data_IF_927850232780
#
_entry.id   IF_927850232780
#
_cell.length_a   1.000
_cell.length_b   1.000
_cell.length_c   1.000
_cell.angle_alpha   90.00
_cell.angle_beta   90.00
_cell.angle_gamma   90.00
#
_symmetry.space_group_name_H-M   'P 1'
#
loop_
_entity.id
_entity.type
_entity.pdbx_description
1 polymer ?
#
# COMPACT_ATOMS: atom_id res chain seq x y z
N UNK A 1 1.17 44.65 25.21
CA UNK A 1 2.54 44.40 24.99
C UNK A 1 3.36 45.27 24.94
N UNK A 2 4.52 45.21 25.31
CA UNK A 2 5.44 46.40 25.31
C UNK A 2 6.55 46.09 23.95
N UNK A 3 7.14 46.89 23.02
CA UNK A 3 8.17 46.17 21.50
C UNK A 3 8.90 45.11 21.90
N UNK A 4 9.69 45.15 23.12
CA UNK A 4 10.89 44.65 24.01
C UNK A 4 10.29 43.24 24.48
N UNK A 5 8.79 42.81 25.12
CA UNK A 5 8.12 41.87 25.34
C UNK A 5 7.81 40.99 24.21
N UNK A 6 7.48 41.99 23.00
CA UNK A 6 6.94 41.09 21.27
C UNK A 6 8.47 40.73 20.79
N UNK A 7 9.77 41.42 20.69
CA UNK A 7 10.87 41.33 20.34
C UNK A 7 10.91 39.69 20.67
N UNK A 8 11.39 39.70 22.41
CA UNK A 8 11.39 38.57 23.03
C UNK A 8 10.68 37.01 22.86
N UNK A 9 9.16 37.39 22.44
CA UNK A 9 8.25 36.41 21.96
C UNK A 9 8.92 35.86 20.79
N UNK A 10 9.38 36.75 19.54
CA UNK A 10 9.29 36.69 18.11
C UNK A 10 10.58 35.74 18.49
N UNK A 11 11.41 36.26 19.21
CA UNK A 11 13.12 35.76 18.88
C UNK A 11 12.67 34.08 19.60
N UNK A 12 12.15 33.94 20.70
CA UNK A 12 11.49 32.82 21.26
C UNK A 12 10.95 31.78 20.72
N UNK A 13 9.87 32.38 19.75
CA UNK A 13 9.04 31.37 18.35
C UNK A 13 10.15 30.92 17.60
N UNK A 14 11.11 31.96 17.07
CA UNK A 14 12.18 31.62 16.00
C UNK A 14 12.51 30.66 16.28
N UNK A 15 13.77 30.71 17.55
CA UNK A 15 14.37 29.80 18.20
C UNK A 15 13.95 28.21 18.07
N UNK A 16 12.74 28.12 18.42
CA UNK A 16 11.56 26.94 18.78
C UNK A 16 11.42 26.31 17.27
N UNK A 17 10.90 26.87 16.55
CA UNK A 17 10.82 26.66 15.38
C UNK A 17 11.58 26.41 14.20
N UNK A 18 12.85 26.67 14.59
CA UNK A 18 14.38 26.44 13.37
C UNK A 18 15.36 25.81 14.55
N UNK A 19 15.09 25.55 16.28
CA UNK A 19 16.19 24.93 16.93
C UNK A 19 17.24 25.66 16.70
N UNK A 20 17.54 26.70 16.69
CA UNK A 20 18.49 27.60 16.26
C UNK A 20 19.57 27.47 17.66
N UNK A 21 18.89 27.15 19.07
CA UNK A 21 19.96 26.94 19.96
C UNK A 21 20.86 25.21 19.82
N UNK A 22 19.77 24.34 19.35
CA UNK A 22 20.10 23.26 19.17
C UNK A 22 21.10 22.81 18.28
N UNK A 23 21.13 24.13 16.77
CA UNK A 23 21.87 24.10 15.86
C UNK A 23 23.16 24.86 16.74
N UNK A 24 23.02 25.19 17.51
CA UNK A 24 24.32 26.12 17.94
C UNK A 24 24.66 27.63 17.14
N UNK A 25 23.72 27.98 16.20
CA UNK A 25 23.47 29.30 15.81
C UNK A 25 23.34 30.52 16.70
N UNK A 26 22.46 30.20 17.65
CA UNK A 26 21.92 31.28 18.64
C UNK A 26 22.49 30.45 19.73
N UNK A 27 23.26 31.04 20.98
CA UNK A 27 23.90 30.37 22.13
C UNK A 27 22.90 30.96 23.11
N UNK A 28 22.42 32.45 23.31
CA UNK A 28 21.25 32.85 24.63
C UNK A 28 20.52 33.77 23.90
N UNK A 29 18.95 32.80 23.65
CA UNK A 29 18.19 33.90 23.03
C UNK A 29 17.81 35.12 23.79
N UNK A 30 18.30 35.53 25.09
CA UNK A 30 17.68 36.51 25.68
C UNK A 30 18.77 38.09 24.88
N UNK A 31 20.09 37.46 24.98
CA UNK A 31 21.34 38.35 24.40
C UNK A 31 20.86 38.87 22.87
N UNK A 32 19.89 37.82 22.00
CA UNK A 32 19.03 37.98 20.95
C UNK A 32 17.93 38.40 21.03
N UNK A 33 17.31 38.79 21.90
CA UNK A 33 16.53 39.65 22.26
C UNK A 33 16.81 41.29 22.73
N UNK A 34 17.72 41.63 23.25
CA UNK A 34 18.42 42.46 23.81
C UNK A 34 18.85 43.04 22.38
N UNK A 35 19.94 42.26 21.48
CA UNK A 35 20.43 43.20 20.31
C UNK A 35 19.35 43.45 19.67
N UNK A 36 18.17 42.63 19.18
CA UNK A 36 17.03 43.39 18.51
C UNK A 36 16.66 44.30 19.03
N UNK A 37 16.30 44.56 20.36
CA UNK A 37 15.47 45.63 21.03
C UNK A 37 16.33 46.77 21.08
N UNK A 38 17.38 46.74 20.90
CA UNK A 38 18.55 48.04 20.28
C UNK A 38 18.67 48.26 19.16
N UNK A 39 18.13 47.56 18.12
CA UNK A 39 17.99 48.12 16.61
C UNK A 39 17.26 49.18 16.71
N UNK A 40 17.83 50.03 15.61
CA UNK A 40 17.08 51.49 15.15
C UNK A 40 15.49 50.90 14.14
N UNK A 41 15.32 49.37 13.94
CA UNK A 41 14.23 49.46 13.53
C UNK A 41 13.37 48.45 14.14
N UNK A 42 13.70 48.31 15.39
CA UNK A 42 12.91 48.15 16.75
C UNK A 42 11.70 48.32 17.15
N UNK A 43 11.06 49.33 16.69
CA UNK A 43 10.03 50.33 16.97
C UNK A 43 8.94 49.74 16.24
N UNK A 44 7.71 49.14 16.51
CA UNK A 44 6.64 49.20 15.75
C UNK A 44 5.23 49.91 16.89
N UNK A 45 5.11 51.13 15.60
CA UNK A 45 3.89 51.63 16.41
C UNK A 45 2.58 50.97 16.54
N UNK A 46 1.89 51.52 17.43
CA UNK A 46 0.75 51.00 18.19
C UNK A 46 -0.38 50.52 16.93
N UNK A 47 -1.12 49.91 16.95
CA UNK A 47 -2.33 49.66 15.90
C UNK A 47 -1.57 49.36 14.68
N UNK A 48 -0.56 49.04 14.23
CA UNK A 48 -0.27 48.40 12.76
C UNK A 48 -0.96 47.12 12.88
N UNK A 49 -1.19 47.25 11.24
CA UNK A 49 -2.09 46.15 10.56
C UNK A 49 -1.26 44.25 10.61
N UNK A 50 -1.83 43.49 10.90
CA UNK A 50 -1.15 42.15 10.30
C UNK A 50 -0.11 42.40 9.31
N UNK A 51 -0.39 42.85 8.06
CA UNK A 51 0.52 42.90 7.50
C UNK A 51 1.90 43.63 7.64
N UNK A 52 1.55 44.61 7.89
CA UNK A 52 2.64 45.75 8.56
C UNK A 52 3.38 45.29 9.56
N UNK A 53 2.71 44.28 10.53
CA UNK A 53 3.75 43.63 11.60
C UNK A 53 4.45 42.22 11.16
N UNK A 54 4.01 41.62 9.58
CA UNK A 54 4.46 40.51 9.57
C UNK A 54 5.86 41.46 8.33
N UNK A 55 5.68 42.35 7.98
CA UNK A 55 7.01 43.35 7.20
C UNK A 55 7.92 43.99 7.78
N UNK A 56 7.03 44.39 9.20
CA UNK A 56 8.23 44.82 10.13
C UNK A 56 9.52 43.51 10.80
N UNK A 57 8.41 42.53 10.91
CA UNK A 57 8.94 41.59 11.53
C UNK A 57 9.71 40.57 10.93
N UNK A 58 10.02 40.42 9.40
CA UNK A 58 10.56 39.90 8.02
C UNK A 58 11.45 40.86 7.74
N UNK A 59 11.63 41.89 8.07
CA UNK A 59 12.65 43.13 8.20
C UNK A 59 13.68 43.37 9.12
N UNK A 60 13.27 42.59 10.41
CA UNK A 60 13.96 42.86 11.42
C UNK A 60 14.85 41.97 11.69
N UNK A 61 14.11 40.84 11.41
CA UNK A 61 14.72 39.31 11.39
C UNK A 61 15.85 38.99 10.28
N UNK A 62 15.39 39.07 8.92
CA UNK A 62 16.35 39.23 7.77
C UNK A 62 17.83 40.05 7.77
N UNK A 63 17.95 40.92 8.41
CA UNK A 63 18.66 42.10 9.05
C UNK A 63 19.40 41.36 9.59
N UNK A 64 18.93 40.72 10.74
CA UNK A 64 19.79 40.30 11.70
C UNK A 64 20.48 38.68 11.27
N UNK A 65 19.97 38.08 10.51
CA UNK A 65 20.25 36.76 10.04
C UNK A 65 21.34 36.67 9.15
N UNK A 66 21.26 38.12 8.02
CA UNK A 66 22.33 38.31 7.18
C UNK A 66 23.86 39.08 7.90
N UNK A 67 23.59 39.81 9.25
CA UNK A 67 24.74 40.35 10.11
C UNK A 67 25.58 38.78 11.02
N UNK A 68 24.24 38.15 11.53
CA UNK A 68 25.00 36.77 12.14
C UNK A 68 25.99 35.71 10.88
N UNK A 69 25.32 36.36 9.71
CA UNK A 69 26.12 35.49 8.54
C UNK A 69 25.30 33.74 8.37
N UNK A 70 23.80 33.58 8.65
CA UNK A 70 22.99 32.59 8.69
C UNK A 70 23.63 31.83 7.07
N UNK A 71 23.80 32.02 6.15
CA UNK A 71 23.87 31.72 4.89
C UNK A 71 25.75 30.46 4.84
N UNK A 72 26.46 31.64 5.85
CA UNK A 72 27.80 31.07 5.93
C UNK A 72 27.83 29.87 6.70
N UNK A 73 27.09 30.20 7.68
CA UNK A 73 26.67 29.27 8.80
C UNK A 73 26.00 27.34 8.42
N UNK A 74 25.02 27.82 7.64
CA UNK A 74 24.45 26.83 7.28
C UNK A 74 25.00 25.96 6.26
N UNK A 75 26.18 26.83 5.25
CA UNK A 75 26.79 25.99 4.38
C UNK A 75 28.07 25.07 4.61
N UNK A 76 28.59 25.67 5.96
CA UNK A 76 29.66 25.26 6.88
C UNK A 76 29.18 24.04 7.85
N UNK A 77 27.96 23.86 8.24
CA UNK A 77 27.01 23.22 9.18
C UNK A 77 25.92 22.02 8.24
N UNK A 78 26.18 21.73 6.82
CA UNK A 78 25.20 20.99 6.07
C UNK A 78 25.29 19.77 6.31
N UNK A 79 26.74 19.29 6.26
CA UNK A 79 27.01 17.91 7.01
C UNK A 79 27.17 17.68 8.16
N UNK A 80 26.65 18.08 8.80
CA UNK A 80 26.06 18.37 10.55
C UNK A 80 24.87 17.55 10.81
N UNK A 81 24.68 16.72 11.38
CA UNK A 81 23.83 16.37 12.22
C UNK A 81 22.07 17.21 12.40
N UNK A 82 22.48 18.08 13.39
CA UNK A 82 22.07 19.10 13.80
C UNK A 82 21.24 20.32 12.21
N UNK A 83 21.46 19.91 11.04
CA UNK A 83 21.08 20.84 9.81
C UNK A 83 20.70 19.73 9.15
N UNK A 84 20.97 18.25 9.32
CA UNK A 84 19.76 17.78 8.83
C UNK A 84 18.63 16.97 9.44
N UNK A 85 18.55 17.37 11.07
CA UNK A 85 17.35 17.34 11.80
C UNK A 85 16.45 18.68 11.20
N UNK A 86 17.11 19.98 11.14
CA UNK A 86 16.34 20.88 11.24
C UNK A 86 15.35 20.79 10.05
N UNK A 87 16.33 20.55 8.89
CA UNK A 87 15.84 20.66 7.16
C UNK A 87 14.45 19.23 7.51
N UNK A 88 15.03 17.93 8.38
CA UNK A 88 14.16 17.15 8.54
C UNK A 88 12.48 17.68 9.32
N UNK A 89 12.72 18.54 9.88
CA UNK A 89 11.61 19.08 10.64
C UNK A 89 10.94 20.07 9.87
N UNK A 90 11.66 20.89 8.93
CA UNK A 90 10.56 21.74 8.59
C UNK A 90 10.27 21.52 7.11
N UNK A 91 10.65 20.04 6.94
CA UNK A 91 9.68 19.70 5.27
C UNK A 91 8.70 18.24 5.95
N UNK A 92 9.05 17.85 7.45
CA UNK A 92 8.15 16.79 8.07
C UNK A 92 6.67 17.92 8.20
N UNK A 93 6.79 18.61 9.00
CA UNK A 93 5.94 19.94 8.75
C UNK A 93 5.49 20.50 7.69
N UNK A 94 5.96 21.00 7.01
CA UNK A 94 5.51 21.43 5.11
C UNK A 94 4.42 19.74 4.62
N UNK A 95 5.32 18.59 4.94
CA UNK A 95 4.08 17.49 4.42
C UNK A 95 2.92 17.04 5.40
N UNK A 96 3.28 17.26 6.15
CA UNK A 96 1.45 17.28 7.55
C UNK A 96 0.54 18.24 7.19
N UNK A 97 1.50 19.80 6.70
CA UNK A 97 0.60 20.67 6.46
C UNK A 97 -0.25 20.27 4.96
N UNK A 98 0.49 19.52 4.10
CA UNK A 98 -0.11 19.44 2.54
C UNK A 98 -1.39 18.64 3.41
N UNK A 99 -0.58 17.18 3.28
CA UNK A 99 -1.47 15.76 3.77
C UNK A 99 -2.54 16.56 4.36
N UNK A 100 -3.03 17.48 5.60
CA UNK A 100 -4.29 17.93 5.96
C UNK A 100 -4.70 18.71 5.23
N UNK A 101 -4.43 18.88 4.30
CA UNK A 101 -5.25 19.88 3.30
C UNK A 101 -5.80 19.11 1.87
N UNK A 102 -5.38 17.99 1.96
CA UNK A 102 -5.20 17.30 0.78
C UNK A 102 -6.68 16.27 0.76
N UNK A 103 -7.12 16.51 -0.64
CA UNK A 103 -8.90 16.62 -0.58
C UNK A 103 -9.23 14.70 -1.75
N UNK A 104 -8.37 15.54 -3.05
CA UNK A 104 -8.45 14.38 -3.87
C UNK A 104 -7.87 13.38 -3.52
N UNK A 105 -8.39 12.81 -4.84
CA UNK A 105 -7.62 10.68 -4.38
C UNK A 105 -6.79 10.82 -4.86
N UNK A 106 -6.09 9.58 -4.29
CA UNK A 106 -4.39 9.46 -4.04
C UNK A 106 -4.05 8.11 -4.34
N UNK A 107 -3.18 7.47 -4.62
CA UNK A 107 -2.74 6.28 -4.90
C UNK A 107 -2.81 5.32 -3.75
N UNK A 108 -3.11 5.23 -2.60
CA UNK A 108 -3.78 5.52 -1.17
C UNK A 108 -5.39 4.36 -1.32
N UNK A 109 -5.55 5.56 -1.96
CA UNK A 109 -7.43 4.39 -2.67
C UNK A 109 -7.09 3.57 -3.48
N UNK A 110 -6.28 3.93 -4.52
CA UNK A 110 -6.07 3.15 -5.21
C UNK A 110 -5.74 1.77 -5.04
N UNK A 111 -4.41 1.35 -3.98
CA UNK A 111 -4.12 0.08 -3.51
C UNK A 111 -4.97 -0.01 -1.59
N UNK A 112 -5.64 0.42 -1.61
CA UNK A 112 -6.66 0.57 -0.23
C UNK A 112 -6.09 0.36 0.82
N UNK A 113 -5.11 1.60 1.06
CA UNK A 113 -4.60 1.13 2.44
C UNK A 113 -5.74 2.00 3.54
N UNK A 114 -4.89 1.00 4.82
CA UNK A 114 -5.67 1.12 6.01
C UNK A 114 -5.46 2.69 6.22
N UNK A 115 -7.01 2.60 7.08
CA UNK A 115 -6.69 4.33 7.70
C UNK A 115 -5.45 4.89 8.73
N UNK A 116 -5.03 6.00 8.58
CA UNK A 116 -3.82 6.40 9.24
C UNK A 116 -2.75 6.09 8.37
N UNK A 117 -2.36 5.23 7.41
CA UNK A 117 -1.33 4.81 6.80
C UNK A 117 -1.46 5.35 5.33
N UNK A 118 -0.75 6.16 4.65
CA UNK A 118 -0.25 6.51 3.50
C UNK A 118 0.99 6.07 3.17
N UNK A 119 1.00 5.69 1.69
CA UNK A 119 2.60 5.28 1.09
C UNK A 119 1.93 6.54 0.12
N UNK A 120 0.68 7.35 -0.47
CA UNK A 120 1.10 8.49 -1.11
C UNK A 120 1.83 9.84 -0.74
N UNK A 121 1.52 9.86 0.99
CA UNK A 121 2.62 11.05 1.55
C UNK A 121 3.79 10.51 2.20
N UNK A 122 4.33 9.56 1.71
CA UNK A 122 5.24 8.37 2.88
C UNK A 122 6.78 8.60 2.18
N UNK A 123 7.35 10.24 2.99
CA UNK A 123 8.74 10.59 3.33
C UNK A 123 9.65 10.06 4.18
N UNK A 124 10.47 8.60 3.63
CA UNK A 124 11.37 7.55 3.49
C UNK A 124 12.81 8.22 4.08
N UNK A 125 13.21 7.84 4.80
CA UNK A 125 15.01 8.27 5.11
C UNK A 125 15.54 8.47 3.59
N UNK A 126 15.60 7.09 2.86
CA UNK A 126 16.11 7.59 1.68
C UNK A 126 15.94 8.67 0.54
N UNK A 127 14.29 8.89 0.60
CA UNK A 127 13.70 9.57 -0.29
C UNK A 127 14.10 11.27 0.42
N UNK A 128 14.00 11.32 1.75
CA UNK A 128 14.83 12.43 2.38
C UNK A 128 16.10 12.49 2.26
N UNK A 129 17.11 11.58 2.30
CA UNK A 129 18.60 11.88 2.16
C UNK A 129 18.88 12.33 0.89
N UNK A 130 17.77 12.14 -0.64
CA UNK A 130 17.99 12.46 -1.88
C UNK A 130 17.70 13.85 -1.62
N UNK A 131 16.55 14.40 -1.16
CA UNK A 131 15.62 15.38 -1.27
C UNK A 131 16.76 16.59 -0.61
N UNK A 132 17.23 16.44 0.98
CA UNK A 132 18.76 16.94 1.59
C UNK A 132 19.52 17.44 0.61
N UNK A 133 20.40 16.26 0.14
CA UNK A 133 21.41 16.33 -0.95
C UNK A 133 20.85 17.34 -1.95
N UNK A 134 19.49 17.92 -2.45
CA UNK A 134 19.05 18.43 -3.56
C UNK A 134 19.52 20.14 -2.55
N UNK A 135 18.83 20.09 -1.18
CA UNK A 135 18.19 21.30 -0.52
C UNK A 135 20.46 21.52 -0.58
N UNK A 136 21.41 21.18 -0.27
CA UNK A 136 22.59 21.56 0.38
C UNK A 136 23.66 21.35 -0.94
N UNK A 137 23.12 20.48 -2.05
CA UNK A 137 23.90 20.68 -3.39
C UNK A 137 23.76 21.66 -3.91
N UNK A 138 22.65 22.48 -3.82
CA UNK A 138 22.07 23.42 -5.25
C UNK A 138 23.18 24.89 -5.45
N UNK A 139 24.00 24.58 -4.58
CA UNK A 139 24.51 26.11 -4.66
C UNK A 139 23.91 27.38 -4.00
N UNK A 140 22.66 27.06 -3.39
CA UNK A 140 21.89 27.99 -2.93
C UNK A 140 22.27 28.96 -1.63
N UNK A 141 22.31 29.68 -1.11
CA UNK A 141 23.17 30.33 0.17
C UNK A 141 21.01 30.50 0.38
N UNK A 142 20.87 30.40 1.84
CA UNK A 142 20.08 30.44 2.66
C UNK A 142 20.77 31.99 3.06
N UNK A 143 19.83 32.94 3.13
CA UNK A 143 19.91 34.36 3.98
C UNK A 143 19.05 34.17 5.15
N UNK A 144 18.48 33.19 5.38
CA UNK A 144 17.25 33.11 6.87
C UNK A 144 16.94 31.69 6.93
N UNK A 145 16.59 31.30 8.05
CA UNK A 145 15.77 30.21 8.39
C UNK A 145 14.91 29.95 7.42
N UNK A 146 13.90 31.09 7.39
CA UNK A 146 12.56 31.35 6.75
C UNK A 146 13.03 31.33 4.67
N UNK A 147 13.58 31.63 4.31
CA UNK A 147 14.28 30.90 3.49
C UNK A 147 14.40 29.58 2.87
N UNK A 148 15.05 29.05 4.10
CA UNK A 148 15.33 27.50 3.97
C UNK A 148 13.78 27.03 4.08
N UNK A 149 12.98 27.56 5.04
CA UNK A 149 11.94 26.75 4.76
C UNK A 149 11.12 27.09 3.68
N UNK A 150 10.81 28.24 3.16
CA UNK A 150 10.14 28.12 1.68
C UNK A 150 10.51 27.30 0.86
N UNK A 151 12.09 27.10 0.40
CA UNK A 151 12.48 26.15 -0.21
C UNK A 151 12.56 24.69 0.61
N UNK A 152 12.13 23.84 1.19
CA UNK A 152 11.67 22.91 2.17
C UNK A 152 10.21 22.67 1.36
N UNK A 153 9.62 23.55 1.71
CA UNK A 153 7.99 23.78 1.57
C UNK A 153 7.54 23.49 -0.38
N UNK A 154 8.49 24.29 -0.66
CA UNK A 154 8.23 24.05 -2.20
C UNK A 154 8.72 22.55 -2.96
N UNK A 155 9.97 22.32 -2.46
CA UNK A 155 10.58 21.11 -2.63
C UNK A 155 9.47 19.48 -2.20
N UNK A 156 9.11 20.30 -1.12
CA UNK A 156 8.00 18.76 -0.51
C UNK A 156 6.99 19.45 -1.74
N UNK A 157 6.55 20.12 -1.91
CA UNK A 157 5.21 20.28 -2.59
C UNK A 157 5.18 19.83 -4.15
N UNK A 158 6.42 19.95 -4.62
CA UNK A 158 6.84 19.40 -5.85
C UNK A 158 7.24 17.37 -6.19
N UNK A 159 7.17 17.15 -4.63
CA UNK A 159 6.64 15.83 -4.42
C UNK A 159 5.98 15.32 -4.35
N UNK A 160 5.15 15.76 -3.39
CA UNK A 160 3.85 14.99 -2.69
C UNK A 160 2.43 15.78 -3.25
N UNK A 161 1.51 14.95 -3.64
CA UNK A 161 1.90 13.09 -3.21
C UNK A 161 2.45 12.53 -4.21
N UNK A 162 2.93 11.12 -3.42
CA UNK A 162 3.82 10.74 -4.70
C UNK A 162 2.45 9.89 -5.45
N UNK A 163 3.33 9.93 -6.84
CA UNK A 163 2.04 8.83 -8.02
C UNK A 163 2.68 8.01 -7.72
N UNK A 164 2.55 7.11 -8.60
CA UNK A 164 2.83 5.42 -8.63
C UNK A 164 4.14 5.50 -9.62
N UNK A 165 4.30 6.18 -10.81
CA UNK A 165 5.65 6.03 -11.00
C UNK A 165 6.90 6.38 -10.20
N UNK A 166 6.19 7.42 -8.82
CA UNK A 166 7.07 7.58 -8.21
C UNK A 166 6.90 6.29 -6.95
N UNK A 167 6.06 5.57 -6.21
CA UNK A 167 6.04 4.29 -5.71
C UNK A 167 7.07 3.63 -6.49
N UNK A 168 6.70 3.16 -7.65
CA UNK A 168 7.79 2.19 -8.62
C UNK A 168 8.97 1.90 -8.67
N UNK A 169 9.64 4.06 -8.75
CA UNK A 169 11.29 3.81 -8.31
C UNK A 169 11.66 3.38 -6.84
N UNK A 170 10.41 4.08 -6.16
CA UNK A 170 10.96 3.51 -4.88
C UNK A 170 11.35 2.08 -4.52
N UNK A 171 10.21 1.62 -4.84
CA UNK A 171 10.09 -0.11 -4.78
C UNK A 171 11.69 -0.69 -5.76
N UNK A 172 11.89 0.13 -6.79
CA UNK A 172 12.46 -0.97 -7.57
C UNK A 172 13.72 -0.58 -6.94
N UNK A 173 14.07 0.66 -6.13
CA UNK A 173 15.30 1.38 -5.33
C UNK A 173 15.43 0.34 -4.05
N UNK A 174 14.51 -0.58 -3.59
CA UNK A 174 14.67 -1.52 -2.34
C UNK A 174 14.47 -0.51 -1.07
N UNK A 175 13.72 0.35 -1.34
CA UNK A 175 13.24 1.27 -0.32
C UNK A 175 12.06 0.46 0.72
N UNK A 176 13.31 0.34 1.74
CA UNK A 176 12.82 -0.76 2.76
C UNK A 176 11.00 -0.10 3.61
N UNK A 177 11.19 1.35 3.55
CA UNK A 177 9.69 1.69 4.53
C UNK A 177 8.64 1.63 3.36
N UNK A 178 9.22 1.44 2.06
CA UNK A 178 8.14 1.13 0.73
C UNK A 178 7.62 0.22 0.92
N UNK A 179 8.54 -0.67 0.99
CA UNK A 179 8.51 -2.33 1.10
C UNK A 179 7.49 -2.52 2.13
N UNK A 180 7.78 -2.24 3.61
CA UNK A 180 7.25 -2.19 4.82
C UNK A 180 5.31 -2.15 4.61
N UNK A 181 5.59 -1.15 3.73
CA UNK A 181 3.66 -0.64 3.53
C UNK A 181 3.34 -1.94 2.65
N UNK A 182 4.08 -2.51 1.56
CA UNK A 182 3.49 -3.18 0.63
C UNK A 182 3.18 -4.93 1.14
N UNK A 183 4.50 -4.81 2.10
CA UNK A 183 4.40 -5.87 3.47
C UNK A 183 3.18 -6.09 4.37
N UNK A 184 2.77 -5.26 4.74
CA UNK A 184 1.52 -4.66 5.69
C UNK A 184 -0.08 -5.23 4.72
N UNK A 185 0.26 -4.64 3.36
CA UNK A 185 -0.77 -4.60 1.84
C UNK A 185 -0.73 -6.27 1.74
N UNK A 186 0.14 -6.46 1.89
CA UNK A 186 0.63 -8.19 1.18
C UNK A 186 0.03 -8.70 2.73
N UNK A 187 0.29 -8.68 3.27
CA UNK A 187 0.16 -9.49 5.25
C UNK A 187 -1.18 -9.40 5.32
N UNK A 188 -1.99 -8.43 5.04
CA UNK A 188 -3.58 -8.30 5.11
C UNK A 188 -4.23 -9.31 4.38
N UNK A 189 -4.28 -9.24 2.95
CA UNK A 189 -4.56 -9.99 2.57
C UNK A 189 -4.40 -11.88 2.59
N UNK A 190 -3.09 -11.96 2.86
CA UNK A 190 -2.81 -13.24 3.25
C UNK A 190 -3.40 -13.68 4.35
N UNK A 191 -3.42 -13.02 5.57
CA UNK A 191 -4.32 -12.95 6.18
C UNK A 191 -5.53 -13.82 6.07
N UNK A 192 -6.27 -12.95 5.24
CA UNK A 192 -7.54 -13.43 4.71
C UNK A 192 -8.40 -14.47 4.14
N UNK A 193 -6.35 -14.65 3.70
CA UNK A 193 -6.83 -16.20 2.86
C UNK A 193 -6.78 -17.78 3.65
N UNK A 194 -6.00 -17.01 4.74
CA UNK A 194 -5.48 -18.47 6.15
C UNK A 194 -6.24 -18.48 6.83
N UNK A 195 -6.81 -17.79 7.42
CA UNK A 195 -7.79 -17.33 8.45
C UNK A 195 -9.02 -18.76 8.11
N UNK A 196 -9.41 -18.25 6.63
CA UNK A 196 -10.47 -18.86 5.96
C UNK A 196 -10.26 -20.99 6.11
N UNK A 197 -8.85 -21.05 6.45
CA UNK A 197 -8.43 -22.61 6.00
C UNK A 197 -8.19 -23.24 7.36
N UNK A 198 -7.37 -22.80 8.23
CA UNK A 198 -7.07 -23.16 9.25
C UNK A 198 -7.32 -21.72 10.66
N UNK A 199 -7.40 -22.01 11.84
CA UNK A 199 -7.35 -21.52 13.19
C UNK A 199 -5.94 -20.28 13.20
N UNK A 200 -6.23 -18.92 12.72
CA UNK A 200 -5.08 -17.96 13.03
C UNK A 200 -4.15 -19.01 12.89
N UNK A 201 -3.38 -19.63 12.05
CA UNK A 201 -2.23 -19.67 11.93
C UNK A 201 -1.23 -18.41 11.20
N UNK A 202 -0.88 -17.80 12.41
CA UNK A 202 0.21 -16.97 12.21
C UNK A 202 1.09 -17.07 11.20
N UNK A 203 1.90 -18.48 11.70
CA UNK A 203 2.99 -18.94 11.00
C UNK A 203 2.73 -18.97 10.00
N UNK A 204 1.94 -19.61 9.55
CA UNK A 204 1.54 -19.67 7.46
C UNK A 204 1.42 -18.29 6.83
N UNK A 205 0.86 -17.71 7.89
CA UNK A 205 0.43 -16.22 7.53
C UNK A 205 2.14 -15.24 6.96
N UNK A 206 3.01 -15.17 8.26
CA UNK A 206 4.49 -14.86 7.94
C UNK A 206 4.53 -15.87 6.67
N UNK A 207 4.87 -17.22 6.49
CA UNK A 207 5.43 -17.79 5.28
C UNK A 207 4.67 -17.14 4.18
N UNK A 208 3.57 -17.34 4.02
CA UNK A 208 3.52 -17.40 2.55
C UNK A 208 3.22 -15.58 2.18
N UNK A 209 3.22 -14.71 3.18
CA UNK A 209 3.52 -13.72 2.99
C UNK A 209 5.17 -12.80 2.67
N UNK A 210 6.01 -13.75 3.30
CA UNK A 210 7.52 -13.35 2.86
C UNK A 210 7.27 -13.83 1.48
N UNK A 211 7.45 -15.36 1.11
CA UNK A 211 7.41 -16.01 -0.09
C UNK A 211 6.59 -14.94 -1.33
N UNK A 212 5.09 -14.30 -0.91
CA UNK A 212 5.20 -13.25 -1.51
C UNK A 212 5.14 -12.45 -1.85
N UNK A 213 6.01 -11.43 -1.00
CA UNK A 213 7.19 -10.15 -1.22
C UNK A 213 7.97 -10.57 -1.98
N UNK A 214 8.91 -11.65 -1.92
CA UNK A 214 10.12 -12.08 -2.56
C UNK A 214 9.62 -12.39 -3.80
N UNK A 215 8.68 -13.28 -4.46
CA UNK A 215 8.19 -13.38 -5.73
C UNK A 215 7.85 -11.96 -6.37
N UNK A 216 7.31 -10.89 -6.08
CA UNK A 216 7.15 -9.48 -6.12
C UNK A 216 8.23 -9.09 -6.12
N UNK A 217 9.56 -9.03 -5.10
CA UNK A 217 10.59 -8.14 -5.94
C UNK A 217 11.10 -8.94 -7.15
N UNK A 218 11.24 -10.53 -7.18
CA UNK A 218 11.90 -11.03 -8.49
C UNK A 218 11.38 -10.78 -9.52
N UNK A 219 9.88 -10.49 -9.79
CA UNK A 219 9.45 -9.95 -10.76
C UNK A 219 9.25 -8.40 -11.06
N UNK A 220 10.05 -7.71 -10.39
CA UNK A 220 10.25 -6.01 -10.64
C UNK A 220 11.30 -5.89 -11.15
N UNK A 221 12.56 -7.20 -10.75
CA UNK A 221 13.69 -6.98 -11.11
C UNK A 221 13.64 -7.73 -12.43
N UNK A 222 13.32 -8.46 -12.61
CA UNK A 222 12.87 -9.00 -13.97
C UNK A 222 12.30 -8.53 -15.43
N UNK A 223 11.68 -6.92 -14.31
CA UNK A 223 10.78 -6.10 -15.59
C UNK A 223 9.42 -7.00 -15.59
N UNK A 224 8.91 -7.77 -15.36
CA UNK A 224 7.76 -8.40 -15.38
C UNK A 224 6.63 -7.52 -15.26
N UNK A 225 6.82 -6.30 -14.08
CA UNK A 225 5.89 -5.54 -13.72
C UNK A 225 6.07 -4.00 -14.01
N UNK A 226 6.80 -4.06 -15.09
CA UNK A 226 7.36 -2.90 -15.82
C UNK A 226 5.88 -2.41 -16.77
N UNK A 227 5.04 -2.89 -17.13
CA UNK A 227 4.14 -3.06 -17.82
C UNK A 227 2.49 -2.39 -16.97
N UNK A 228 2.93 -2.35 -15.43
CA UNK A 228 2.02 -1.86 -14.84
C UNK A 228 2.47 -0.20 -14.40
N UNK A 229 0.89 0.17 -14.92
CA UNK A 229 0.41 1.54 -15.50
C UNK A 229 -0.22 2.24 -14.12
N UNK A 230 -0.54 1.55 -13.19
CA UNK A 230 -1.81 2.38 -12.07
C UNK A 230 -0.80 1.78 -10.87
N UNK A 231 -1.69 2.12 -9.46
CA UNK A 231 -1.41 2.03 -8.07
C UNK A 231 -2.18 0.35 -7.99
N UNK A 232 -3.77 0.39 -8.53
CA UNK A 232 -4.83 -0.56 -9.02
C UNK A 232 -4.05 -1.59 -9.25
N UNK A 233 -3.90 -2.04 -10.67
CA UNK A 233 -2.75 -2.75 -10.71
C UNK A 233 -1.77 -3.53 -10.35
N UNK A 234 -1.14 -2.55 -9.69
CA UNK A 234 0.25 -3.06 -8.43
C UNK A 234 -0.71 -4.25 -7.87
N UNK A 235 -1.90 -2.84 -6.83
CA UNK A 235 -2.59 -3.90 -6.16
C UNK A 235 -3.00 -5.36 -6.38
N UNK A 236 -3.23 -5.49 -7.75
CA UNK A 236 -4.27 -6.62 -8.40
C UNK A 236 -3.07 -7.46 -8.54
N UNK A 237 -1.91 -7.24 -9.15
CA UNK A 237 -0.53 -8.03 -9.19
C UNK A 237 0.00 -8.72 -7.68
N UNK A 238 0.00 -8.12 -6.62
CA UNK A 238 0.20 -8.40 -5.18
C UNK A 238 -0.53 -9.25 -4.70
N UNK A 239 -1.83 -9.15 -5.22
CA UNK A 239 -2.83 -10.14 -4.89
C UNK A 239 -2.97 -11.35 -5.49
N UNK A 240 -2.42 -11.49 -6.80
CA UNK A 240 -2.33 -12.57 -7.46
C UNK A 240 -1.21 -13.23 -7.14
N UNK A 241 -0.13 -12.31 -6.89
CA UNK A 241 0.83 -12.99 -6.67
C UNK A 241 0.95 -14.22 -4.94
N UNK A 242 0.06 -13.28 -4.06
CA UNK A 242 0.17 -14.44 -3.30
C UNK A 242 -1.31 -15.48 -2.62
N UNK A 243 -2.20 -15.12 -3.98
CA UNK A 243 -3.04 -15.95 -3.91
C UNK A 243 -1.98 -17.34 -4.95
N UNK A 244 -1.51 -17.11 -5.73
CA UNK A 244 -0.17 -18.59 -5.91
C UNK A 244 0.78 -18.63 -5.39
N UNK A 245 1.23 -17.97 -4.15
CA UNK A 245 2.05 -18.19 -3.15
C UNK A 245 1.52 -19.12 -2.02
N UNK A 246 -0.02 -18.70 -1.45
CA UNK A 246 -0.92 -19.08 -0.66
C UNK A 246 -1.10 -20.97 -1.47
N UNK A 247 -1.34 -20.82 -2.60
CA UNK A 247 -1.73 -22.28 -2.88
C UNK A 247 -0.33 -23.13 -3.69
N UNK A 248 0.74 -22.33 -3.18
CA UNK A 248 1.78 -22.82 -3.67
C UNK A 248 2.23 -24.03 -1.68
N UNK A 249 2.00 -23.11 -0.80
CA UNK A 249 1.76 -23.60 0.55
C UNK A 249 0.93 -24.50 0.61
N UNK A 250 -0.34 -24.49 0.37
CA UNK A 250 -1.51 -25.54 0.89
C UNK A 250 -1.02 -26.67 -0.46
N UNK A 251 -0.43 -26.85 -1.23
CA UNK A 251 0.35 -28.07 -1.81
C UNK A 251 1.59 -28.85 -1.01
N UNK A 252 1.99 -27.48 -0.50
CA UNK A 252 2.94 -28.19 0.33
C UNK A 252 2.70 -28.51 1.43
N UNK A 253 1.60 -28.31 2.06
CA UNK A 253 0.99 -28.38 3.50
C UNK A 253 0.25 -29.99 3.10
N UNK A 254 -0.10 -29.62 2.14
CA UNK A 254 -0.73 -31.26 2.03
C UNK A 254 0.11 -32.32 1.65
N UNK A 255 1.05 -32.19 0.90
CA UNK A 255 1.83 -33.27 0.85
C UNK A 255 3.23 -33.59 2.04
N UNK A 256 3.34 -32.19 2.92
CA UNK A 256 3.93 -32.73 4.09
C UNK A 256 2.86 -33.33 5.01
N UNK A 257 1.38 -32.98 4.87
CA UNK A 257 0.50 -33.84 5.50
C UNK A 257 0.03 -35.19 5.24
N UNK A 258 0.37 -35.61 4.23
CA UNK A 258 0.25 -37.17 3.49
C UNK A 258 1.59 -37.47 3.90
N UNK A 259 2.71 -37.04 3.88
CA UNK A 259 4.20 -37.96 4.59
C UNK A 259 4.31 -37.97 5.95
N UNK A 260 3.81 -37.07 6.46
CA UNK A 260 3.43 -37.06 7.98
C UNK A 260 2.42 -38.34 8.01
N UNK A 261 0.96 -38.63 7.25
CA UNK A 261 0.44 -39.87 7.55
C UNK A 261 0.83 -41.13 7.06
N UNK A 262 2.38 -40.94 6.41
CA UNK A 262 2.98 -42.06 5.72
C UNK A 262 4.04 -42.47 7.28
N UNK A 263 4.26 -41.26 8.00
CA UNK A 263 5.26 -41.79 8.82
C UNK A 263 4.69 -41.99 10.20
N UNK A 264 3.46 -41.78 10.45
CA UNK A 264 1.92 -42.02 11.73
C UNK A 264 1.30 -43.35 11.63
N UNK A 265 1.33 -43.85 10.08
CA UNK A 265 1.25 -45.37 9.91
C UNK A 265 2.37 -46.12 10.38
N UNK A 266 3.62 -46.16 10.61
CA UNK A 266 4.88 -46.88 12.01
C UNK A 266 4.33 -46.14 13.24
N UNK A 267 3.72 -45.11 13.77
CA UNK A 267 3.50 -45.07 15.02
C UNK A 267 1.73 -45.34 14.97
N UNK A 268 1.22 -46.04 14.96
CA UNK A 268 -0.01 -46.60 14.99
C UNK A 268 -0.15 -48.04 16.35
N UNK A 269 0.55 -47.00 17.54
CA UNK A 269 -0.01 -47.35 18.86
C UNK A 269 0.59 -46.00 19.62
N UNK A 270 -0.69 -45.63 19.71
CA UNK A 270 -1.17 -44.55 21.34
C UNK A 270 -2.31 -43.93 21.09
N UNK A 271 -3.32 -44.27 21.44
CA UNK A 271 -4.11 -43.43 21.81
C UNK A 271 -5.05 -41.85 20.74
N UNK A 272 -6.54 -42.34 20.46
CA UNK A 272 -7.30 -42.02 19.74
C UNK A 272 -7.98 -40.82 20.74
N UNK A 273 -8.19 -39.80 20.73
CA UNK A 273 -9.17 -38.89 21.64
C UNK A 273 -10.32 -38.16 20.40
N UNK A 274 -11.57 -38.13 20.34
CA UNK A 274 -12.17 -37.80 19.71
C UNK A 274 -12.23 -36.02 20.45
N UNK A 275 -12.49 -34.95 19.30
CA UNK A 275 -12.75 -33.75 19.99
C UNK A 275 -14.18 -33.31 18.88
N UNK A 276 -15.32 -33.64 19.39
CA UNK A 276 -16.33 -32.91 18.56
C UNK A 276 -16.44 -31.17 18.78
N UNK A 277 -16.41 -30.86 17.63
CA UNK A 277 -16.53 -29.03 17.60
C UNK A 277 -17.81 -28.50 17.51
N UNK A 278 -18.07 -28.13 18.68
CA UNK A 278 -18.92 -27.38 18.84
C UNK A 278 -19.04 -25.77 17.59
N UNK A 279 -19.91 -26.20 16.68
CA UNK A 279 -20.61 -24.71 16.12
C UNK A 279 -20.22 -23.45 16.77
N UNK A 280 -19.22 -22.99 15.91
CA UNK A 280 -19.71 -21.22 15.47
C UNK A 280 -20.30 -21.10 14.18
N UNK A 281 -21.24 -20.57 13.49
CA UNK A 281 -21.86 -20.12 12.31
C UNK A 281 -21.09 -18.80 12.23
N UNK A 282 -20.12 -18.90 11.11
CA UNK A 282 -19.36 -17.67 10.20
C UNK A 282 -20.12 -17.51 9.12
N UNK A 283 -20.50 -16.86 8.33
CA UNK A 283 -21.11 -15.90 7.61
C UNK A 283 -19.45 -16.00 6.42
N UNK A 284 -19.33 -16.84 5.43
CA UNK A 284 -18.27 -17.09 4.47
C UNK A 284 -18.18 -15.78 3.87
N UNK A 285 -17.32 -14.97 3.52
CA UNK A 285 -16.84 -13.63 2.84
C UNK A 285 -16.17 -13.55 1.89
N UNK A 286 -15.86 -15.20 1.61
CA UNK A 286 -14.81 -14.95 0.23
C UNK A 286 -15.13 -14.38 -1.16
N UNK A 287 -16.38 -13.84 -1.79
CA UNK A 287 -16.19 -13.73 -2.38
C UNK A 287 -17.12 -12.03 -2.34
N UNK A 288 -17.46 -11.65 -1.05
CA UNK A 288 -17.50 -9.87 -1.05
C UNK A 288 -17.21 -9.30 -1.38
N UNK A 289 -16.04 -9.39 -2.42
CA UNK A 289 -15.24 -8.56 -3.37
C UNK A 289 -15.90 -8.01 -4.37
N UNK A 290 -16.69 -8.98 -4.72
CA UNK A 290 -17.54 -8.69 -5.69
C UNK A 290 -18.76 -7.71 -6.00
N UNK A 291 -19.23 -7.05 -4.82
CA UNK A 291 -19.42 -5.98 -4.98
C UNK A 291 -18.74 -4.86 -5.24
N UNK A 292 -17.45 -4.98 -5.42
CA UNK A 292 -16.47 -3.90 -5.56
C UNK A 292 -16.07 -4.06 -7.28
N UNK A 293 -16.00 -5.04 -7.50
CA UNK A 293 -16.02 -5.36 -9.08
C UNK A 293 -16.96 -4.54 -9.93
N UNK A 294 -15.74 -4.06 -11.10
CA UNK A 294 -16.34 -3.36 -12.01
C UNK A 294 -17.24 -4.40 -13.34
N UNK A 295 -18.09 -4.44 -13.33
CA UNK A 295 -19.02 -5.17 -14.38
C UNK A 295 -18.55 -4.74 -15.79
N UNK A 296 -18.06 -3.49 -16.23
CA UNK A 296 -17.78 -2.81 -17.21
C UNK A 296 -16.54 -3.61 -17.53
N UNK A 297 -15.57 -3.97 -16.68
CA UNK A 297 -14.09 -3.91 -16.70
C UNK A 297 -13.78 -5.56 -17.37
N UNK A 298 -14.31 -5.44 -18.26
CA UNK A 298 -13.46 -6.99 -19.10
C UNK A 298 -12.63 -7.69 -18.16
N UNK A 299 -11.71 -6.84 -18.02
CA UNK A 299 -10.43 -7.92 -17.06
C UNK A 299 -10.91 -8.48 -15.75
N UNK A 300 -11.50 -7.07 -14.98
CA UNK A 300 -11.75 -7.51 -13.65
C UNK A 300 -13.10 -8.57 -13.71
N UNK A 301 -14.09 -8.71 -14.22
CA UNK A 301 -14.77 -9.90 -14.91
C UNK A 301 -14.32 -11.38 -15.17
N UNK A 302 -13.52 -11.54 -16.25
CA UNK A 302 -12.42 -12.32 -16.31
C UNK A 302 -11.70 -12.57 -15.02
N UNK A 303 -10.94 -11.65 -13.96
CA UNK A 303 -10.46 -12.01 -12.70
C UNK A 303 -11.73 -12.52 -11.83
N UNK A 304 -12.44 -11.54 -12.15
CA UNK A 304 -13.54 -12.60 -10.80
C UNK A 304 -13.95 -14.50 -11.30
N UNK A 305 -14.51 -14.50 -12.27
CA UNK A 305 -14.61 -15.49 -13.24
C UNK A 305 -13.65 -16.51 -12.37
N UNK A 306 -12.44 -16.20 -13.16
CA UNK A 306 -11.31 -17.18 -12.68
C UNK A 306 -10.97 -17.65 -11.05
N UNK A 307 -11.54 -16.64 -10.66
CA UNK A 307 -11.71 -16.34 -9.21
C UNK A 307 -12.61 -17.63 -8.19
N UNK A 308 -13.86 -17.56 -9.23
CA UNK A 308 -15.00 -18.27 -8.77
C UNK A 308 -15.00 -19.93 -9.72
N UNK A 309 -14.55 -19.50 -10.69
CA UNK A 309 -14.21 -21.14 -11.32
C UNK A 309 -13.20 -22.28 -10.22
N UNK A 310 -12.43 -21.50 -10.26
CA UNK A 310 -10.86 -22.01 -8.93
C UNK A 310 -11.29 -22.41 -8.00
N UNK A 311 -12.09 -21.40 -6.91
CA UNK A 311 -11.96 -21.49 -6.01
C UNK A 311 -13.65 -21.43 -5.10
N UNK A 312 -14.88 -21.03 -6.22
CA UNK A 312 -16.27 -21.20 -5.72
C UNK A 312 -16.31 -22.44 -5.16
N UNK A 313 -17.43 -22.42 -3.92
CA UNK A 313 -18.10 -24.03 -3.57
C UNK A 313 -19.27 -23.13 -3.37
N UNK A 314 -20.01 -23.95 -3.27
CA UNK A 314 -21.68 -24.32 -2.83
C UNK A 314 -22.09 -22.73 -4.14
N UNK A 315 -23.15 -21.82 -3.08
CA UNK A 315 -24.10 -20.92 -3.44
C UNK A 315 -23.76 -20.56 -5.16
N UNK A 316 -22.25 -19.52 -4.64
CA UNK A 316 -21.91 -18.94 -5.64
C UNK A 316 -21.66 -19.15 -6.89
N UNK A 317 -20.50 -20.70 -6.38
CA UNK A 317 -20.15 -21.46 -7.74
C UNK A 317 -21.29 -21.96 -8.76
N UNK A 318 -22.46 -22.51 -7.92
CA UNK A 318 -23.71 -23.29 -8.24
C UNK A 318 -24.58 -22.28 -9.55
N UNK A 319 -24.49 -21.10 -8.68
CA UNK A 319 -25.41 -19.96 -9.36
C UNK A 319 -24.50 -19.95 -10.90
N UNK A 320 -23.14 -20.14 -10.83
CA UNK A 320 -22.03 -19.34 -12.31
C UNK A 320 -22.57 -20.55 -12.65
N UNK A 321 -21.93 -21.79 -12.46
CA UNK A 321 -21.74 -23.21 -13.35
C UNK A 321 -23.23 -23.73 -13.48
N UNK A 322 -24.29 -23.87 -13.16
CA UNK A 322 -25.57 -24.06 -13.40
C UNK A 322 -25.79 -24.46 -14.95
N UNK A 323 -26.07 -25.61 -15.48
CA UNK A 323 -26.39 -26.44 -16.43
C UNK A 323 -24.93 -25.89 -17.29
N UNK A 324 -23.60 -26.00 -16.61
CA UNK A 324 -22.39 -25.69 -17.88
C UNK A 324 -21.60 -26.90 -16.82
N UNK A 325 -21.38 -27.72 -16.38
CA UNK A 325 -20.80 -28.17 -15.24
C UNK A 325 -19.82 -29.10 -16.09
N UNK A 326 -20.34 -29.90 -17.24
CA UNK A 326 -19.25 -30.37 -17.95
C UNK A 326 -18.31 -29.48 -18.89
N UNK A 327 -18.32 -28.02 -19.54
CA UNK A 327 -17.67 -27.23 -19.72
C UNK A 327 -17.08 -26.53 -18.80
N UNK A 328 -17.51 -26.40 -17.80
CA UNK A 328 -16.37 -25.79 -16.59
C UNK A 328 -15.34 -26.64 -16.11
N UNK A 329 -15.83 -27.91 -16.07
CA UNK A 329 -14.64 -28.64 -15.44
C UNK A 329 -13.58 -29.22 -16.98
N UNK A 330 -14.07 -29.11 -18.24
CA UNK A 330 -13.28 -29.04 -19.72
C UNK A 330 -11.90 -27.76 -19.26
N UNK A 331 -12.92 -26.48 -19.09
CA UNK A 331 -11.95 -25.59 -19.20
C UNK A 331 -10.90 -25.53 -17.84
N UNK A 332 -11.43 -26.12 -16.58
CA UNK A 332 -10.76 -26.31 -15.46
C UNK A 332 -9.38 -27.39 -16.11
N UNK A 333 -9.67 -28.45 -16.76
CA UNK A 333 -8.14 -29.30 -17.36
C UNK A 333 -7.45 -28.59 -18.04
N UNK A 334 -8.47 -28.00 -18.69
CA UNK A 334 -7.23 -26.80 -20.00
C UNK A 334 -6.97 -25.99 -19.18
N UNK A 335 -7.34 -24.87 -18.09
CA UNK A 335 -6.67 -23.75 -17.90
C UNK A 335 -5.99 -24.30 -15.99
N UNK A 336 -6.24 -24.75 -15.46
CA UNK A 336 -5.92 -25.11 -14.64
C UNK A 336 -4.74 -26.42 -14.10
N UNK A 337 -5.24 -27.55 -14.99
CA UNK A 337 -4.31 -28.78 -14.82
C UNK A 337 -3.82 -28.35 -16.07
N UNK A 338 -3.47 -27.65 -17.12
CA UNK A 338 -2.40 -27.78 -18.55
C UNK A 338 -2.47 -28.67 -18.98
N UNK A 339 -3.94 -29.63 -19.16
CA UNK A 339 -3.95 -30.44 -20.26
C UNK A 339 -4.66 -30.26 -21.74
N UNK A 340 -3.84 -30.95 -22.33
CA UNK A 340 -4.22 -30.54 -23.76
C UNK A 340 -6.07 -31.12 -24.13
N UNK A 341 -5.92 -30.67 -25.34
CA UNK A 341 -6.88 -30.60 -25.71
C UNK A 341 -7.47 -32.19 -26.38
N UNK A 342 -6.68 -33.16 -27.09
CA UNK A 342 -6.59 -34.39 -26.82
C UNK A 342 -6.81 -35.03 -25.63
N UNK A 343 -6.53 -35.16 -24.51
CA UNK A 343 -5.87 -35.54 -23.33
C UNK A 343 -7.36 -35.49 -22.61
N UNK A 344 -8.08 -34.32 -22.41
CA UNK A 344 -9.48 -33.40 -22.21
C UNK A 344 -10.40 -34.68 -22.80
N UNK A 345 -10.82 -34.68 -24.19
CA UNK A 345 -11.21 -35.37 -24.94
C UNK A 345 -11.24 -36.55 -24.44
N UNK A 346 -10.59 -37.37 -24.45
CA UNK A 346 -10.17 -38.48 -23.93
C UNK A 346 -10.74 -38.76 -22.42
N UNK A 347 -10.40 -37.90 -21.66
CA UNK A 347 -10.78 -37.95 -20.22
C UNK A 347 -12.72 -37.52 -20.04
N UNK A 348 -13.33 -37.40 -20.92
CA UNK A 348 -14.29 -36.97 -20.83
C UNK A 348 -15.15 -37.91 -22.11
N UNK A 349 -15.15 -37.84 -22.75
CA UNK A 349 -14.95 -38.87 -23.87
C UNK A 349 -14.93 -40.07 -24.13
N UNK A 350 -13.73 -40.51 -23.47
CA UNK A 350 -13.13 -42.16 -24.00
C UNK A 350 -12.52 -42.30 -25.22
N UNK A 351 -12.58 -41.25 -26.03
CA UNK A 351 -12.39 -41.39 -27.43
C UNK A 351 -11.66 -40.09 -28.23
N UNK A 352 -10.28 -40.14 -28.69
CA UNK A 352 -10.45 -38.79 -29.52
C UNK A 352 -10.11 -38.45 -30.73
N UNK A 353 -11.82 -38.86 -31.02
CA UNK A 353 -12.28 -38.34 -32.57
C UNK A 353 -12.06 -36.54 -33.00
N UNK A 354 -11.66 -36.61 -33.93
CA UNK A 354 -11.23 -35.41 -34.69
C UNK A 354 -12.34 -34.38 -34.78
N UNK A 355 -14.03 -34.77 -35.13
CA UNK A 355 -15.13 -34.12 -34.82
C UNK A 355 -15.74 -34.28 -33.39
N UNK A 356 -15.07 -35.03 -32.60
CA UNK A 356 -15.41 -34.42 -30.81
C UNK A 356 -14.55 -33.72 -30.03
N UNK A 357 -13.37 -33.17 -30.82
CA UNK A 357 -11.85 -32.61 -30.47
C UNK A 357 -12.21 -30.93 -30.60
N UNK A 358 -12.73 -30.81 -32.11
CA UNK A 358 -13.64 -29.77 -33.07
C UNK A 358 -14.60 -29.50 -32.21
N UNK A 359 -15.51 -29.84 -31.40
CA UNK A 359 -17.01 -29.74 -31.00
C UNK A 359 -16.62 -29.26 -29.12
N UNK A 360 -15.57 -30.20 -28.78
CA UNK A 360 -14.69 -29.62 -27.46
C UNK A 360 -14.01 -28.02 -27.43
N UNK A 361 -13.28 -27.67 -28.57
CA UNK A 361 -12.87 -26.69 -28.82
C UNK A 361 -14.06 -25.57 -28.58
N UNK A 362 -14.91 -25.96 -29.30
CA UNK A 362 -16.08 -24.61 -29.56
C UNK A 362 -16.96 -24.81 -28.84
N UNK A 363 -17.02 -25.84 -27.65
CA UNK A 363 -17.76 -25.51 -26.39
C UNK A 363 -16.89 -24.96 -25.53
N UNK A 364 -15.93 -25.12 -25.14
CA UNK A 364 -15.22 -24.30 -24.64
C UNK A 364 -14.92 -23.02 -24.80
N UNK A 365 -14.79 -22.59 -26.21
CA UNK A 365 -14.60 -21.23 -26.52
C UNK A 365 -15.77 -20.60 -26.22
N UNK A 366 -17.27 -21.25 -26.69
CA UNK A 366 -18.74 -20.34 -26.24
C UNK A 366 -19.25 -20.48 -24.67
N UNK A 367 -18.16 -21.06 -24.13
CA UNK A 367 -18.42 -21.45 -22.51
C UNK A 367 -17.65 -20.54 -22.16
N UNK A 368 -17.12 -20.02 -22.18
CA UNK A 368 -16.03 -18.69 -21.80
C UNK A 368 -16.68 -17.67 -21.57
N UNK A 369 -16.95 -17.06 -22.85
CA UNK A 369 -17.99 -16.25 -23.16
C UNK A 369 -19.77 -16.14 -22.36
N UNK A 370 -20.03 -17.55 -22.29
CA UNK A 370 -21.14 -17.46 -21.55
C UNK A 370 -20.93 -17.09 -20.31
N UNK A 371 -19.69 -18.12 -19.77
CA UNK A 371 -19.62 -17.98 -18.07
C UNK A 371 -19.47 -16.68 -17.69
N UNK A 372 -18.31 -15.91 -18.88
CA UNK A 372 -18.29 -14.19 -18.49
C UNK A 372 -19.52 -13.61 -18.36
N UNK A 373 -20.29 -13.54 -19.38
CA UNK A 373 -21.56 -12.74 -19.32
C UNK A 373 -22.47 -13.34 -18.49
N UNK A 374 -22.32 -14.90 -17.47
CA UNK A 374 -23.21 -15.10 -16.46
C UNK A 374 -22.42 -14.51 -15.01
N UNK A 375 -21.32 -14.05 -15.10
CA UNK A 375 -20.72 -13.38 -13.89
C UNK A 375 -20.54 -12.22 -14.08
N UNK A 376 -20.98 -11.42 -14.62
CA UNK A 376 -21.12 -9.61 -15.07
C UNK A 376 -22.82 -9.87 -14.36
N UNK A 377 -23.54 -10.58 -15.34
CA UNK A 377 -25.10 -10.72 -14.42
C UNK A 377 -25.17 -10.92 -12.79
N UNK A 378 -24.40 -12.16 -12.22
CA UNK A 378 -24.25 -12.07 -10.70
C UNK A 378 -23.54 -11.17 -10.12
N UNK A 379 -22.65 -10.21 -10.67
CA UNK A 379 -21.98 -9.18 -9.98
C UNK A 379 -23.26 -7.85 -10.23
N UNK A 380 -23.76 -7.82 -11.06
CA UNK A 380 -24.98 -7.23 -11.10
C UNK A 380 -26.16 -7.22 -10.06
N UNK A 381 -26.36 -8.30 -9.87
CA UNK A 381 -27.38 -8.95 -8.48
C UNK A 381 -26.79 -8.78 -7.87
N UNK A 382 -25.70 -9.49 -7.08
CA UNK A 382 -25.41 -8.87 -5.55
C UNK A 382 -25.02 -7.45 -5.58
N UNK A 383 -24.85 -6.65 -6.23
CA UNK A 383 -24.65 -5.07 -6.16
C UNK A 383 -26.00 -4.77 -5.67
N UNK A 384 -26.85 -5.05 -6.86
CA UNK A 384 -28.31 -4.78 -6.17
C UNK A 384 -28.96 -5.31 -4.96
N UNK A 385 -28.43 -6.65 -4.33
CA UNK A 385 -29.06 -7.23 -2.98
C UNK A 385 -27.97 -6.70 -2.34
N UNK A 386 -26.98 -6.19 -2.47
CA UNK A 386 -26.14 -5.39 -1.19
C UNK A 386 -25.33 -6.12 -0.62
N UNK A 387 -25.60 -7.83 -1.22
CA UNK A 387 -25.17 -8.73 -0.14
C UNK A 387 -24.60 -10.07 -1.61
N UNK A 388 -23.80 -10.76 -1.25
CA UNK A 388 -23.33 -12.01 -2.13
C UNK A 388 -23.98 -13.27 -1.23
N UNK A 389 -24.41 -14.15 -1.95
CA UNK A 389 -25.11 -15.37 -1.23
C UNK A 389 -24.36 -16.22 -0.69
N UNK A 390 -23.78 -16.35 0.71
CA UNK A 390 -23.35 -17.46 1.20
C UNK A 390 -23.95 -18.61 2.15
N UNK A 391 -22.89 -19.53 2.46
CA UNK A 391 -23.86 -20.83 2.39
C UNK A 391 -24.40 -20.68 4.54
N UNK A 392 -25.40 -21.05 4.78
CA UNK A 392 -26.29 -20.75 5.74
C UNK A 392 -26.19 -22.20 5.98
N UNK A 393 -25.23 -23.11 7.07
CA UNK A 393 -25.23 -24.60 7.39
C UNK A 393 -26.52 -24.90 7.95
N UNK A 394 -27.45 -26.08 6.92
CA UNK A 394 -28.18 -26.31 7.33
C UNK A 394 -28.18 -27.43 8.46
N UNK A 395 -28.56 -27.43 10.01
CA UNK A 395 -28.27 -28.81 11.20
C UNK A 395 -29.40 -29.17 10.26
N UNK A 396 -28.98 -30.43 9.95
CA UNK A 396 -29.05 -31.88 9.24
C UNK A 396 -29.70 -32.11 11.35
N UNK A 397 -30.35 -31.85 11.42
CA UNK A 397 -31.14 -32.74 13.02
C UNK A 397 -31.66 -34.38 11.96
N UNK A 398 -30.77 -35.39 13.40
CA UNK A 398 -31.08 -36.46 13.29
C UNK A 398 -30.29 -36.26 14.97
#
# INVERSE_FOLDING_TARGET
MTNNQLIEEIVTKECERYALEDSGFVTDRRAVARELSCERNAFLPNGCSLEEFREWKEHLLNNWYSRKGFAKFFRRKAEKHCMFRMVRRLSQNALSAIQRRYVEATIDEELKMEEERTVAFKFSSALFTKFYQGICGSGVLFASPGQLEKSCIEGVRSLFPLKYESLYERLLAKDDEFWGEIWRLIRRFVRFLIVEKSKEDQEAVEEVSMETVISVQEQLERGRLAQITSACHLLHSLQMTGRNKFCEWLRAEKKRSEEILLEDEDWQCLEGQDFAMIGSEKIDGRFAYLLEVNEKNEYDVCCALADILSYGHDKVYDELVEGMQDIVQAISMLYVENKRYEEIACTLYGISDGRKLDSLRKSVSRGKEYLKKRMVHLIIEYKRKGYVPFVVEKEDVK
#
